data_IF_875138666543
#
_entry.id   IF_875138666543
#
_cell.length_a   1.000
_cell.length_b   1.000
_cell.length_c   1.000
_cell.angle_alpha   90.00
_cell.angle_beta   90.00
_cell.angle_gamma   90.00
#
_symmetry.space_group_name_H-M   'P 1'
#
loop_
_entity.id
_entity.type
_entity.pdbx_description
1 polymer ?
#
# COMPACT_ATOMS: atom_id res chain seq x y z
N UNK A 1 23.29 49.17 15.93
CA UNK A 1 22.24 48.08 16.29
C UNK A 1 20.73 48.37 14.91
N UNK A 2 21.25 47.39 13.81
CA UNK A 2 19.97 47.47 13.23
C UNK A 2 19.98 46.41 12.09
N UNK A 3 20.97 46.02 11.27
CA UNK A 3 21.57 45.74 9.91
C UNK A 3 21.77 44.46 10.02
N UNK A 4 21.48 43.71 11.00
CA UNK A 4 22.01 42.29 11.60
C UNK A 4 20.44 41.55 11.51
N UNK A 5 19.76 42.17 12.05
CA UNK A 5 18.37 41.27 11.86
C UNK A 5 17.51 41.19 10.37
N UNK A 6 17.95 41.45 9.34
CA UNK A 6 17.27 41.62 8.00
C UNK A 6 18.13 40.48 7.22
N UNK A 7 18.85 39.33 7.67
CA UNK A 7 19.79 38.54 6.74
C UNK A 7 19.04 37.47 7.27
N UNK A 8 18.65 37.07 8.37
CA UNK A 8 17.66 35.69 8.92
C UNK A 8 16.50 35.69 8.36
N UNK A 9 15.88 36.64 8.06
CA UNK A 9 14.19 36.73 7.37
C UNK A 9 14.04 36.63 6.02
N UNK A 10 15.43 36.85 5.17
CA UNK A 10 15.57 36.47 3.65
C UNK A 10 15.80 35.11 3.52
N UNK A 11 16.44 34.30 4.31
CA UNK A 11 17.00 32.90 3.93
C UNK A 11 16.11 31.79 4.33
N UNK A 12 15.03 32.05 4.65
CA UNK A 12 13.68 31.35 4.98
C UNK A 12 12.87 31.34 3.98
N UNK A 13 12.91 33.08 3.01
CA UNK A 13 12.25 32.85 1.71
C UNK A 13 12.68 31.71 0.57
N UNK A 14 13.80 31.58 0.48
CA UNK A 14 14.22 30.23 -0.21
C UNK A 14 14.16 28.78 0.29
N UNK A 15 13.16 28.88 1.27
CA UNK A 15 13.07 27.34 1.91
C UNK A 15 12.76 26.82 -0.17
N UNK A 16 13.97 25.55 -0.49
CA UNK A 16 13.25 24.89 -1.15
C UNK A 16 12.29 24.02 -1.30
N UNK A 17 10.92 24.09 -2.11
CA UNK A 17 10.24 23.21 -2.22
C UNK A 17 10.71 21.74 -2.06
N UNK A 18 10.00 21.34 -1.00
CA UNK A 18 10.51 20.11 0.18
C UNK A 18 10.45 19.06 -0.73
N UNK A 19 10.99 17.92 -1.08
CA UNK A 19 11.05 17.05 -2.42
C UNK A 19 9.76 15.82 -1.81
N UNK A 20 8.41 15.71 -2.21
CA UNK A 20 7.99 14.72 -1.62
C UNK A 20 8.78 13.33 -2.02
N UNK A 21 8.96 12.48 -1.10
CA UNK A 21 9.37 11.16 -1.07
C UNK A 21 8.75 10.22 -0.23
N UNK A 22 7.49 11.07 -0.01
CA UNK A 22 6.76 9.81 0.69
C UNK A 22 5.14 10.02 0.29
N UNK A 23 5.79 8.91 -1.02
CA UNK A 23 4.45 8.89 -1.87
C UNK A 23 3.47 7.96 -1.40
N UNK A 24 2.03 7.87 -1.40
CA UNK A 24 1.17 7.28 -0.82
C UNK A 24 0.73 6.62 -2.37
N UNK A 25 -1.23 6.23 -2.04
CA UNK A 25 -1.02 6.15 -3.25
C UNK A 25 -1.12 6.88 -4.80
N UNK A 26 -0.40 6.74 -6.01
CA UNK A 26 -0.38 7.62 -6.86
C UNK A 26 -1.04 7.01 -7.70
N UNK A 27 -1.50 8.00 -8.93
CA UNK A 27 -2.79 7.88 -9.74
C UNK A 27 -1.80 6.78 -11.05
N UNK A 28 -2.46 6.00 -11.34
CA UNK A 28 -1.30 4.79 -12.17
C UNK A 28 -0.87 3.79 -11.70
N UNK A 29 -0.76 4.06 -10.57
CA UNK A 29 -0.55 2.49 -9.36
C UNK A 29 -1.42 1.50 -9.70
N UNK A 30 -0.72 -0.35 -10.10
CA UNK A 30 -2.10 -0.92 -10.32
C UNK A 30 -2.77 -1.58 -8.87
N UNK A 31 -2.25 -1.18 -7.72
CA UNK A 31 -2.81 -1.36 -6.83
C UNK A 31 -3.04 -0.23 -5.52
N UNK A 32 -3.97 -0.88 -4.70
CA UNK A 32 -4.01 0.33 -3.50
C UNK A 32 -3.56 -0.63 -2.40
N UNK A 33 -3.10 -0.29 -1.22
CA UNK A 33 -2.41 -1.29 -0.18
C UNK A 33 -2.33 -0.55 1.10
N UNK A 34 -2.92 -1.73 2.30
CA UNK A 34 -3.25 -1.28 3.36
C UNK A 34 -2.99 -3.45 4.21
N UNK A 35 -2.64 -2.90 5.55
CA UNK A 35 -2.22 -3.79 6.22
C UNK A 35 -4.27 -4.05 7.55
N UNK A 36 -4.00 -5.42 7.70
CA UNK A 36 -5.14 -5.21 8.46
C UNK A 36 -4.71 -6.16 10.18
N UNK A 37 -4.82 -5.58 10.65
CA UNK A 37 -4.78 -6.03 12.31
C UNK A 37 -6.13 -6.64 13.00
N UNK A 38 -5.98 -6.72 14.03
CA UNK A 38 -7.07 -7.67 14.69
C UNK A 38 -7.89 -6.82 15.31
N UNK A 39 -7.99 -5.49 15.35
CA UNK A 39 -8.76 -4.48 15.90
C UNK A 39 -9.31 -4.12 15.11
N UNK A 40 -8.50 -3.53 13.06
CA UNK A 40 -9.60 -3.45 12.06
C UNK A 40 -9.84 -4.53 11.54
N UNK A 41 -9.92 -5.84 11.95
CA UNK A 41 -10.59 -6.88 11.07
C UNK A 41 -12.29 -7.03 12.32
N UNK A 42 -11.86 -6.57 13.71
CA UNK A 42 -12.99 -6.18 14.41
C UNK A 42 -13.73 -5.31 13.57
N UNK A 43 -13.53 -3.94 13.61
CA UNK A 43 -14.04 -3.25 12.76
C UNK A 43 -14.96 -3.19 11.59
N UNK A 44 -14.19 -4.20 10.61
CA UNK A 44 -14.56 -4.85 9.15
C UNK A 44 -16.02 -5.56 9.25
N UNK A 45 -15.86 -6.53 10.61
CA UNK A 45 -17.27 -7.47 11.27
C UNK A 45 -17.82 -6.59 11.41
N UNK A 46 -18.08 -5.82 12.29
CA UNK A 46 -18.58 -4.53 13.19
C UNK A 46 -19.90 -3.97 11.96
N UNK A 47 -19.20 -3.82 10.96
CA UNK A 47 -19.18 -2.97 9.79
C UNK A 47 -18.80 -1.01 10.26
N UNK A 48 -17.87 -1.18 11.21
CA UNK A 48 -17.44 0.63 11.67
C UNK A 48 -16.38 0.57 10.66
N UNK A 49 -15.38 -0.20 10.32
CA UNK A 49 -14.44 0.15 8.90
C UNK A 49 -15.26 0.56 7.93
N UNK A 50 -15.08 1.69 7.54
CA UNK A 50 -15.55 1.73 6.09
C UNK A 50 -14.91 2.49 5.48
N UNK A 51 -13.53 3.26 6.03
CA UNK A 51 -12.10 3.53 5.37
C UNK A 51 -11.19 3.01 6.01
N UNK A 52 -10.10 3.08 4.74
CA UNK A 52 -8.22 2.21 5.40
C UNK A 52 -7.38 3.30 4.40
N UNK A 53 -6.18 3.22 5.60
CA UNK A 53 -5.63 4.68 4.68
C UNK A 53 -4.35 3.18 4.39
N UNK A 54 -3.78 4.05 3.30
CA UNK A 54 -2.62 3.62 2.50
C UNK A 54 -1.29 2.90 3.42
N UNK A 55 -0.82 1.89 3.39
CA UNK A 55 0.31 1.33 4.52
C UNK A 55 1.74 1.82 3.23
N UNK A 56 2.74 2.42 4.39
CA UNK A 56 3.63 2.50 3.32
C UNK A 56 4.40 1.80 3.53
N UNK A 57 5.26 0.95 2.93
CA UNK A 57 6.30 0.24 3.26
C UNK A 57 7.44 0.45 4.45
N UNK A 58 7.95 -0.78 5.03
CA UNK A 58 8.30 0.02 6.47
C UNK A 58 9.90 0.48 6.31
N UNK A 59 10.43 -0.10 4.59
CA UNK A 59 11.43 -0.05 3.95
C UNK A 59 11.66 1.53 3.58
N UNK A 60 10.47 2.60 3.61
CA UNK A 60 10.66 3.50 3.09
C UNK A 60 10.61 5.04 4.80
N UNK A 61 11.26 4.22 5.55
CA UNK A 61 11.19 5.50 6.52
C UNK A 61 11.67 6.64 6.33
N UNK A 62 10.62 7.64 6.92
CA UNK A 62 10.80 9.19 6.91
C UNK A 62 12.02 9.94 6.77
N UNK A 63 11.87 10.06 5.36
CA UNK A 63 12.56 11.35 4.97
C UNK A 63 11.62 12.49 4.83
N UNK A 64 12.48 13.87 5.51
CA UNK A 64 11.75 15.35 5.85
C UNK A 64 11.32 15.93 4.67
N UNK A 65 10.50 14.89 3.59
CA UNK A 65 9.95 14.99 2.28
C UNK A 65 8.91 15.08 2.48
N UNK A 66 8.02 16.04 1.86
CA UNK A 66 6.56 16.10 2.44
C UNK A 66 5.45 14.85 1.62
N UNK A 67 4.23 14.82 1.85
CA UNK A 67 3.51 13.74 1.04
C UNK A 67 2.80 14.41 -0.16
N UNK A 68 2.95 13.05 -0.90
CA UNK A 68 2.29 12.74 -2.10
C UNK A 68 1.40 11.38 -2.35
N UNK A 69 0.14 12.23 -2.84
CA UNK A 69 -0.87 10.85 -3.33
C UNK A 69 -2.22 10.98 -2.24
N UNK A 70 -2.68 9.90 -2.89
CA UNK A 70 -4.26 9.27 -1.88
C UNK A 70 -3.84 8.32 -0.76
N UNK A 71 -4.23 9.29 0.37
CA UNK A 71 -4.00 8.31 1.24
C UNK A 71 -5.20 7.08 1.97
N UNK A 72 -6.58 7.59 1.59
CA UNK A 72 -7.52 6.95 1.97
C UNK A 72 -8.68 6.17 0.85
N UNK A 73 -9.20 5.33 0.92
CA UNK A 73 -9.93 4.15 0.49
C UNK A 73 -11.32 4.16 1.27
N UNK A 74 -12.29 4.43 0.21
CA UNK A 74 -13.54 4.00 1.24
C UNK A 74 -13.86 2.62 0.65
N UNK A 75 -14.51 2.01 1.58
CA UNK A 75 -14.81 0.63 1.74
C UNK A 75 -16.48 0.49 2.10
N UNK A 76 -17.45 1.39 2.12
CA UNK A 76 -18.65 2.07 2.62
C UNK A 76 -19.78 1.12 1.56
N UNK A 77 -19.29 1.38 0.20
CA UNK A 77 -20.00 1.05 -0.83
C UNK A 77 -19.89 -0.64 -0.94
N UNK A 78 -19.27 -1.54 -0.69
CA UNK A 78 -18.98 -3.01 -0.91
C UNK A 78 -20.23 -3.40 -0.49
N UNK A 79 -20.54 -4.71 -1.31
CA UNK A 79 -22.17 -5.42 -0.99
C UNK A 79 -22.11 -6.21 0.11
N UNK A 80 -22.79 -6.51 0.35
CA UNK A 80 -22.85 -6.94 2.24
C UNK A 80 -21.96 -8.87 1.46
N UNK A 81 -22.69 -9.44 0.11
CA UNK A 81 -21.89 -10.83 0.09
C UNK A 81 -20.66 -10.16 -0.19
N UNK A 82 -19.80 -9.09 -0.53
CA UNK A 82 -18.91 -9.12 -0.90
C UNK A 82 -17.82 -8.86 0.60
N UNK A 83 -18.47 -8.26 1.06
CA UNK A 83 -17.91 -7.79 2.98
C UNK A 83 -17.74 -8.85 3.36
N UNK A 84 -18.71 -10.12 3.11
CA UNK A 84 -18.94 -11.19 4.02
C UNK A 84 -17.91 -12.41 3.35
N UNK A 85 -17.42 -12.17 2.26
CA UNK A 85 -16.54 -12.83 1.66
C UNK A 85 -15.15 -12.39 2.06
N UNK A 86 -15.03 -10.90 1.83
CA UNK A 86 -13.68 -10.62 2.79
C UNK A 86 -13.50 -10.98 4.04
N UNK A 87 -14.29 -10.94 5.10
CA UNK A 87 -14.09 -10.99 6.56
C UNK A 87 -14.35 -12.78 6.27
N UNK A 88 -14.88 -13.90 6.01
CA UNK A 88 -14.30 -15.07 5.89
C UNK A 88 -13.01 -15.43 5.25
N UNK A 89 -12.31 -14.69 4.62
CA UNK A 89 -10.98 -15.17 3.96
C UNK A 89 -9.91 -14.50 4.64
N UNK A 90 -10.37 -12.92 5.29
CA UNK A 90 -9.24 -13.10 6.25
C UNK A 90 -9.06 -13.50 7.34
N UNK A 91 -10.57 -14.40 7.72
CA UNK A 91 -10.31 -15.15 9.23
C UNK A 91 -9.65 -16.53 8.85
N UNK A 92 -9.37 -16.92 7.59
CA UNK A 92 -8.95 -18.10 7.02
C UNK A 92 -7.50 -17.49 7.16
N UNK A 93 -7.30 -16.60 6.41
CA UNK A 93 -6.29 -16.55 6.49
C UNK A 93 -5.18 -16.35 8.38
N UNK A 94 -6.24 -15.47 8.65
CA UNK A 94 -5.66 -15.76 10.41
C UNK A 94 -5.85 -16.54 11.13
N UNK A 95 -6.23 -17.83 10.77
CA UNK A 95 -6.16 -18.85 11.35
C UNK A 95 -4.95 -19.95 11.11
N UNK A 96 -4.53 -19.83 9.58
CA UNK A 96 -3.12 -20.21 9.00
C UNK A 96 -1.96 -19.31 9.85
N UNK A 97 -2.30 -18.16 9.89
CA UNK A 97 -1.33 -17.05 10.46
C UNK A 97 -2.11 -16.54 11.50
N UNK A 98 -1.85 -17.14 12.43
CA UNK A 98 -2.27 -16.76 14.03
C UNK A 98 -1.54 -15.17 14.27
N UNK A 99 -2.49 -14.30 15.55
CA UNK A 99 -1.68 -13.24 15.21
C UNK A 99 -0.44 -13.07 16.27
N UNK A 100 0.21 -12.14 16.43
CA UNK A 100 1.15 -12.16 17.02
C UNK A 100 1.32 -10.99 17.48
N UNK A 101 1.36 -10.61 19.47
CA UNK A 101 1.67 -9.27 19.58
C UNK A 101 2.87 -9.56 20.00
N UNK A 102 3.42 -8.58 20.51
CA UNK A 102 4.97 -8.46 21.17
C UNK A 102 4.66 -7.19 21.65
N UNK A 103 5.32 -6.76 23.19
CA UNK A 103 5.45 -5.71 24.17
C UNK A 103 6.49 -5.22 23.99
N UNK A 104 6.57 -3.82 23.59
CA UNK A 104 7.09 -3.17 23.10
C UNK A 104 7.63 -1.58 25.15
N UNK A 105 8.66 -2.11 25.39
CA UNK A 105 8.55 -1.02 26.40
C UNK A 105 9.57 -0.43 25.86
N UNK A 106 9.12 1.01 25.94
CA UNK A 106 9.17 2.44 25.55
C UNK A 106 10.04 3.13 26.38
N UNK A 107 10.18 2.61 27.95
CA UNK A 107 10.82 2.75 28.96
C UNK A 107 10.30 4.52 29.93
N UNK A 108 11.21 5.02 30.46
CA UNK A 108 10.02 6.41 31.00
C UNK A 108 10.05 7.07 29.75
N UNK A 109 9.21 8.44 29.82
CA UNK A 109 8.95 9.38 29.08
C UNK A 109 10.28 10.11 28.78
N UNK A 110 11.16 10.32 27.67
CA UNK A 110 12.05 11.41 27.62
C UNK A 110 11.01 12.80 27.06
N UNK A 111 11.55 13.57 27.20
CA UNK A 111 11.07 15.14 26.77
C UNK A 111 10.74 15.14 25.34
N UNK A 112 10.05 15.63 24.86
CA UNK A 112 9.12 15.60 23.30
C UNK A 112 8.77 14.31 23.08
N UNK A 113 7.22 13.78 23.80
CA UNK A 113 5.94 13.43 23.82
C UNK A 113 6.00 12.29 22.64
N UNK A 114 7.62 10.97 23.06
CA UNK A 114 7.58 9.90 23.03
C UNK A 114 7.05 9.05 23.62
N UNK A 115 6.60 7.98 22.97
CA UNK A 115 5.17 6.85 23.79
C UNK A 115 6.19 6.78 24.86
N UNK A 116 5.35 6.20 26.63
CA UNK A 116 6.01 5.98 27.49
C UNK A 116 5.54 4.54 28.04
N UNK A 117 5.89 3.66 28.52
CA UNK A 117 5.55 2.38 29.18
C UNK A 117 5.19 1.38 28.12
N UNK A 118 4.79 0.35 28.52
CA UNK A 118 4.41 -0.94 27.41
C UNK A 118 3.63 -0.76 26.37
N UNK A 119 3.41 -0.86 24.95
CA UNK A 119 3.02 -0.86 24.03
C UNK A 119 2.81 -2.29 23.60
N UNK A 120 1.73 -2.59 23.53
CA UNK A 120 1.41 -4.08 23.13
C UNK A 120 0.98 -3.59 21.22
N UNK A 121 1.75 -4.46 20.67
CA UNK A 121 1.76 -4.14 18.91
C UNK A 121 1.64 -5.19 18.31
N UNK A 122 0.52 -5.61 17.66
CA UNK A 122 0.47 -7.00 16.21
C UNK A 122 1.74 -6.43 15.79
N UNK A 123 2.90 -7.17 15.46
CA UNK A 123 3.80 -7.96 14.75
C UNK A 123 3.68 -8.24 13.15
N UNK A 124 2.57 -9.07 12.62
CA UNK A 124 2.27 -9.78 12.01
C UNK A 124 0.71 -9.71 10.85
N UNK A 125 0.39 -8.22 10.56
CA UNK A 125 -0.52 -8.22 10.24
C UNK A 125 -0.95 -8.71 8.79
N UNK A 126 -2.09 -8.96 8.42
CA UNK A 126 -2.07 -9.36 7.14
C UNK A 126 -1.94 -8.45 5.81
N UNK A 127 -1.51 -8.76 4.89
CA UNK A 127 -1.49 -7.83 3.59
C UNK A 127 -2.30 -8.09 2.75
N UNK A 128 -3.18 -6.49 2.45
CA UNK A 128 -4.62 -6.52 1.62
C UNK A 128 -3.79 -5.26 0.40
N UNK A 129 -4.24 -5.92 -0.54
CA UNK A 129 -3.93 -5.25 -2.14
C UNK A 129 -5.00 -5.38 -2.73
N UNK A 130 -5.65 -4.15 -3.00
CA UNK A 130 -6.79 -3.91 -3.99
C UNK A 130 -6.54 -3.45 -5.46
N UNK A 131 -6.65 -4.60 -6.33
CA UNK A 131 -6.46 -4.36 -8.04
C UNK A 131 -7.34 -4.49 -8.20
N UNK A 132 -7.58 -4.23 -9.70
CA UNK A 132 -8.45 -4.32 -10.83
C UNK A 132 -8.72 -5.80 -10.82
N UNK A 133 -9.88 -6.03 -10.68
CA UNK A 133 -10.46 -7.64 -11.17
C UNK A 133 -9.78 -7.93 -12.63
N UNK A 134 -9.63 -7.25 -13.38
CA UNK A 134 -8.77 -7.92 -14.62
C UNK A 134 -7.30 -8.22 -14.61
N UNK A 135 -6.56 -7.87 -13.44
CA UNK A 135 -5.50 -8.45 -13.26
C UNK A 135 -4.78 -10.16 -13.15
N UNK A 136 -3.94 -9.88 -14.30
CA UNK A 136 -3.72 -11.29 -13.89
C UNK A 136 -2.04 -11.76 -13.36
N UNK A 137 -2.58 -12.06 -12.72
CA UNK A 137 -1.75 -12.63 -11.49
C UNK A 137 -0.76 -14.32 -12.08
N UNK A 138 -1.11 -14.56 -13.20
CA UNK A 138 -0.09 -15.65 -13.52
C UNK A 138 0.73 -14.84 -14.62
N UNK A 139 0.81 -13.46 -15.26
CA UNK A 139 1.50 -13.09 -16.18
C UNK A 139 2.04 -12.05 -15.10
N UNK A 140 2.00 -11.19 -14.02
CA UNK A 140 2.65 -10.39 -13.41
C UNK A 140 2.75 -10.45 -11.68
N UNK A 141 3.03 -10.10 -11.35
CA UNK A 141 3.65 -9.75 -9.87
C UNK A 141 2.64 -9.38 -9.17
N UNK A 142 2.49 -9.78 -7.86
CA UNK A 142 2.15 -8.87 -7.36
C UNK A 142 2.70 -8.57 -6.00
N UNK A 143 2.48 -7.28 -5.89
CA UNK A 143 3.00 -5.94 -4.82
C UNK A 143 4.22 -5.00 -5.71
N UNK A 144 4.20 -5.04 -7.14
CA UNK A 144 5.09 -4.12 -8.20
C UNK A 144 3.58 -2.68 -8.63
N UNK A 145 3.97 -2.06 -8.62
CA UNK A 145 3.50 -0.49 -8.74
C UNK A 145 2.83 -0.83 -10.32
N UNK A 146 3.56 -1.07 -11.26
CA UNK A 146 4.06 -0.91 -12.49
C UNK A 146 3.38 0.35 -13.12
N UNK A 147 3.63 1.46 -12.47
CA UNK A 147 3.28 2.69 -13.25
C UNK A 147 4.68 3.26 -13.77
N UNK A 148 4.10 3.71 -15.15
CA UNK A 148 4.93 4.38 -16.21
C UNK A 148 4.88 5.80 -16.13
N UNK A 149 3.86 5.89 -15.62
CA UNK A 149 3.35 7.62 -15.47
C UNK A 149 3.27 8.58 -14.53
N UNK A 150 4.05 7.60 -13.38
CA UNK A 150 4.52 7.77 -12.18
C UNK A 150 4.55 9.70 -11.95
N UNK A 151 5.77 9.73 -13.08
CA UNK A 151 6.63 11.10 -13.17
C UNK A 151 5.43 12.32 -13.34
N UNK A 152 4.59 12.00 -14.76
CA UNK A 152 3.61 12.87 -15.41
C UNK A 152 2.86 13.13 -14.11
N UNK A 153 2.03 12.17 -13.38
CA UNK A 153 1.42 12.28 -12.39
C UNK A 153 1.99 13.10 -11.60
N UNK A 154 3.11 12.83 -10.86
CA UNK A 154 3.23 13.75 -9.44
C UNK A 154 3.47 15.34 -10.31
N UNK A 155 3.88 15.87 -11.51
CA UNK A 155 3.76 16.95 -12.04
C UNK A 155 2.25 17.53 -12.02
N UNK A 156 1.41 16.32 -12.33
CA UNK A 156 -0.06 17.18 -12.46
C UNK A 156 -0.39 17.76 -11.08
N UNK A 157 0.29 16.80 -10.01
CA UNK A 157 -0.08 17.23 -8.65
C UNK A 157 0.21 18.08 -7.90
N UNK A 158 0.75 18.95 -8.75
CA UNK A 158 1.75 20.15 -8.80
C UNK A 158 3.07 19.94 -8.02
N UNK A 159 3.59 18.87 -8.10
CA UNK A 159 5.25 18.58 -7.88
C UNK A 159 5.82 19.12 -9.00
N UNK A 160 7.15 19.75 -8.59
CA UNK A 160 8.31 19.79 -9.56
C UNK A 160 8.91 18.43 -9.84
N UNK A 161 9.23 17.68 -11.36
CA UNK A 161 9.33 16.92 -12.06
C UNK A 161 10.71 16.29 -11.42
N UNK A 162 11.65 16.91 -11.12
CA UNK A 162 13.40 16.55 -10.38
C UNK A 162 12.86 16.86 -8.85
N UNK A 163 11.81 16.77 -8.62
CA UNK A 163 11.35 16.65 -6.80
C UNK A 163 10.81 15.27 -6.50
N UNK A 164 9.71 15.13 -7.63
CA UNK A 164 8.98 13.91 -7.20
C UNK A 164 9.43 12.69 -7.81
N UNK A 165 10.44 11.45 -7.06
CA UNK A 165 10.76 10.48 -6.77
C UNK A 165 9.76 9.25 -6.56
N UNK A 166 9.74 8.26 -7.86
CA UNK A 166 9.24 6.96 -7.48
C UNK A 166 9.43 6.48 -6.27
N UNK A 167 8.25 6.10 -6.06
CA UNK A 167 8.64 5.44 -4.66
C UNK A 167 8.56 3.95 -4.77
N UNK A 168 9.13 3.06 -4.58
CA UNK A 168 9.33 1.39 -5.23
C UNK A 168 8.74 0.80 -3.89
N UNK A 169 7.87 0.50 -4.05
CA UNK A 169 6.95 -0.45 -3.68
C UNK A 169 7.63 -1.44 -2.99
N UNK A 170 8.65 -2.14 -3.65
CA UNK A 170 9.92 -3.57 -3.72
C UNK A 170 10.88 -2.97 -3.91
N UNK A 171 12.06 -2.47 -3.40
CA UNK A 171 13.12 -1.84 -3.97
C UNK A 171 13.70 -2.90 -4.02
N UNK A 172 13.56 -3.50 -4.65
CA UNK A 172 14.90 -4.72 -4.96
C UNK A 172 15.43 -4.53 -6.81
N UNK A 173 16.45 -4.73 -7.09
CA UNK A 173 17.06 -4.54 -8.82
C UNK A 173 16.21 -5.26 -9.65
N UNK A 174 15.35 -6.39 -9.47
CA UNK A 174 14.51 -6.87 -10.02
C UNK A 174 13.18 -6.43 -9.75
N UNK A 175 12.63 -6.06 -8.85
CA UNK A 175 11.44 -5.23 -8.61
C UNK A 175 10.92 -3.94 -9.62
N UNK A 176 12.40 -3.24 -9.61
CA UNK A 176 12.38 -1.85 -10.48
C UNK A 176 12.29 -2.40 -11.40
N UNK A 177 12.85 -2.89 -12.04
CA UNK A 177 13.63 -3.22 -13.63
C UNK A 177 11.92 -3.86 -14.09
N UNK A 178 11.47 -4.86 -13.50
CA UNK A 178 9.93 -5.42 -13.91
C UNK A 178 8.84 -4.28 -13.95
N UNK A 179 8.65 -3.99 -12.78
CA UNK A 179 8.19 -2.67 -12.80
C UNK A 179 8.11 -1.87 -13.92
N UNK A 180 9.00 -1.56 -14.48
CA UNK A 180 9.13 -0.75 -15.63
C UNK A 180 8.86 -1.30 -16.80
N UNK A 181 9.15 -2.33 -16.69
CA UNK A 181 9.61 -3.80 -18.22
C UNK A 181 7.97 -4.06 -18.86
N UNK A 182 7.14 -3.79 -17.68
CA UNK A 182 6.02 -4.45 -18.03
C UNK A 182 4.83 -2.91 -17.39
N UNK A 183 5.62 -2.14 -17.32
CA UNK A 183 4.16 -0.97 -16.41
C UNK A 183 3.28 -0.80 -17.74
N UNK A 184 3.08 -0.11 -18.66
CA UNK A 184 2.57 0.14 -19.92
C UNK A 184 1.33 -1.63 -20.96
N UNK A 185 1.67 -2.55 -19.60
CA UNK A 185 0.93 -3.50 -19.69
C UNK A 185 -0.17 -3.77 -18.56
N UNK A 186 -0.16 -3.12 -17.63
CA UNK A 186 -0.72 -3.26 -16.28
C UNK A 186 -1.62 -2.33 -16.72
N UNK A 187 -2.84 -2.52 -16.30
CA UNK A 187 -3.54 -1.35 -16.04
C UNK A 187 -3.95 -0.88 -14.95
N UNK A 188 -3.74 0.71 -14.95
CA UNK A 188 -4.05 1.20 -13.68
C UNK A 188 -5.19 0.60 -12.62
N UNK A 189 -5.21 0.87 -11.12
CA UNK A 189 -5.87 0.64 -10.48
C UNK A 189 -7.41 1.67 -10.88
N UNK A 190 -8.35 1.24 -11.09
CA UNK A 190 -9.71 1.59 -11.28
C UNK A 190 -10.39 2.17 -10.34
N UNK A 191 -10.09 3.97 -9.65
CA UNK A 191 -10.86 4.44 -8.55
C UNK A 191 -11.40 5.82 -9.17
N UNK A 192 -12.46 6.31 -8.00
CA UNK A 192 -12.39 7.47 -8.50
C UNK A 192 -11.90 8.33 -7.41
N UNK A 193 -11.05 9.13 -8.08
CA UNK A 193 -10.62 10.21 -7.15
C UNK A 193 -11.60 11.45 -6.64
N UNK A 194 -11.16 12.26 -5.62
CA UNK A 194 -12.14 12.96 -5.11
C UNK A 194 -10.94 14.59 -6.05
N UNK A 195 -12.25 15.21 -6.24
CA UNK A 195 -11.42 16.54 -6.76
C UNK A 195 -10.53 17.04 -5.72
N UNK A 196 -9.29 17.68 -6.16
CA UNK A 196 -7.85 17.81 -5.07
C UNK A 196 -7.23 18.95 -5.86
N UNK A 197 -6.91 20.04 -5.56
CA UNK A 197 -5.96 20.76 -5.51
C UNK A 197 -4.87 21.07 -5.06
N UNK A 198 -4.62 19.94 -4.44
CA UNK A 198 -3.47 19.88 -3.55
C UNK A 198 -2.84 18.21 -4.24
N UNK A 199 -1.18 18.41 -3.82
CA UNK A 199 -0.57 16.84 -3.68
C UNK A 199 -0.56 15.55 -3.42
N UNK A 200 -1.16 16.52 -1.99
CA UNK A 200 -1.89 15.26 -0.95
C UNK A 200 -2.96 15.20 -0.57
N UNK A 201 -3.52 14.13 -0.57
CA UNK A 201 -5.36 14.02 -0.64
C UNK A 201 -6.02 12.93 0.53
N UNK A 202 -6.08 13.21 1.39
CA UNK A 202 -6.81 12.64 2.35
C UNK A 202 -8.48 12.18 2.18
N UNK A 203 -8.90 12.83 1.61
CA UNK A 203 -10.44 12.50 1.12
C UNK A 203 -10.47 11.22 0.71
N UNK A 204 -11.12 10.46 0.71
CA UNK A 204 -11.02 8.98 0.42
C UNK A 204 -11.22 8.62 -0.80
N UNK A 205 -10.15 8.15 -1.80
CA UNK A 205 -10.84 7.50 -3.16
C UNK A 205 -12.08 6.52 -3.31
N UNK A 206 -13.01 5.92 -4.12
CA UNK A 206 -14.10 5.25 -4.23
C UNK A 206 -13.67 4.23 -5.24
N UNK A 207 -13.50 2.64 -4.87
CA UNK A 207 -13.80 1.83 -5.82
C UNK A 207 -14.60 1.45 -6.42
N UNK A 208 -15.52 0.96 -8.01
CA UNK A 208 -16.83 0.09 -8.40
C UNK A 208 -16.43 -1.34 -7.35
N UNK A 209 -16.70 -1.91 -7.01
CA UNK A 209 -16.90 -3.32 -6.41
C UNK A 209 -16.61 -4.14 -7.78
N UNK A 210 -17.44 -3.98 -8.73
CA UNK A 210 -17.77 -4.79 -9.75
C UNK A 210 -15.90 -5.33 -10.36
N UNK A 211 -15.46 -4.27 -10.68
CA UNK A 211 -14.15 -3.83 -10.80
C UNK A 211 -13.09 -4.29 -10.43
N UNK A 212 -13.05 -4.70 -9.10
CA UNK A 212 -11.75 -4.72 -8.43
C UNK A 212 -11.62 -5.77 -7.64
N UNK A 213 -10.59 -6.20 -7.17
CA UNK A 213 -10.60 -7.41 -6.49
C UNK A 213 -9.32 -7.63 -4.73
N UNK A 214 -9.89 -8.00 -3.84
CA UNK A 214 -9.14 -8.01 -2.88
C UNK A 214 -7.98 -9.14 -2.87
N UNK A 215 -6.57 -9.13 -2.57
CA UNK A 215 -6.15 -10.10 -2.49
C UNK A 215 -5.74 -9.61 -0.96
N UNK A 216 -5.80 -11.35 -0.16
CA UNK A 216 -4.84 -11.03 0.92
C UNK A 216 -4.12 -12.02 0.97
N UNK A 217 -3.44 -11.78 1.96
CA UNK A 217 -1.51 -11.99 1.44
C UNK A 217 -1.19 -12.33 3.23
N UNK A 218 -0.23 -13.57 3.12
CA UNK A 218 0.40 -13.31 4.72
C UNK A 218 1.21 -12.69 5.10
N UNK A 219 0.99 -12.60 6.23
CA UNK A 219 2.49 -11.56 6.93
C UNK A 219 3.50 -11.58 6.77
N UNK A 220 4.15 -11.78 5.25
CA UNK A 220 5.73 -11.77 5.39
C UNK A 220 6.25 -10.58 4.52
N UNK A 221 7.53 -10.40 4.54
CA UNK A 221 8.25 -9.08 3.93
C UNK A 221 7.39 -9.36 2.56
N UNK A 222 7.27 -7.67 2.37
CA UNK A 222 6.61 -7.66 0.64
C UNK A 222 7.42 -8.02 -0.30
N UNK A 223 9.16 -8.10 0.11
CA UNK A 223 10.12 -8.69 -1.21
C UNK A 223 9.79 -10.36 -1.58
N UNK A 224 9.57 -10.87 -0.59
CA UNK A 224 9.32 -12.38 -0.40
C UNK A 224 8.05 -12.48 -0.85
N UNK A 225 6.63 -11.69 -0.93
CA UNK A 225 5.36 -12.08 -1.88
C UNK A 225 5.72 -11.23 -3.06
N UNK A 226 6.95 -10.73 -3.69
CA UNK A 226 6.80 -10.35 -4.70
C UNK A 226 7.90 -11.07 -5.76
N UNK A 227 9.13 -12.05 -4.91
CA UNK A 227 9.88 -12.54 -5.01
C UNK A 227 9.82 -13.74 -3.68
N UNK A 228 9.13 -14.63 -3.95
CA UNK A 228 8.74 -15.52 -2.98
C UNK A 228 10.14 -16.67 -2.98
N UNK A 229 11.13 -17.16 -1.95
CA UNK A 229 11.66 -18.49 -1.82
C UNK A 229 11.24 -19.66 -2.69
N UNK A 230 11.80 -20.25 -3.27
CA UNK A 230 11.91 -21.33 -4.18
C UNK A 230 11.08 -22.42 -3.45
N UNK A 231 10.99 -22.71 -1.96
CA UNK A 231 10.17 -23.96 -1.70
C UNK A 231 9.27 -23.29 -0.41
N UNK A 232 8.89 -22.19 -0.91
CA UNK A 232 8.22 -21.58 0.05
C UNK A 232 6.84 -21.78 -0.45
N UNK A 233 5.59 -21.91 0.13
CA UNK A 233 4.00 -22.53 -0.26
C UNK A 233 3.22 -21.11 0.34
N UNK A 234 3.39 -20.24 0.05
CA UNK A 234 2.52 -19.11 -0.15
C UNK A 234 1.59 -19.25 -0.91
N UNK A 235 0.65 -18.62 0.13
CA UNK A 235 -1.05 -18.36 -0.52
C UNK A 235 -1.65 -17.38 -0.34
N UNK A 236 -2.30 -16.86 -1.58
CA UNK A 236 -3.09 -15.82 -0.76
C UNK A 236 -4.48 -16.27 -1.36
N UNK A 237 -5.52 -15.49 -1.13
CA UNK A 237 -6.61 -15.24 -1.40
C UNK A 237 -7.31 -14.38 -2.08
N UNK A 238 -7.41 -14.15 -3.22
CA UNK A 238 -8.30 -13.47 -4.12
C UNK A 238 -9.54 -13.34 -4.01
N UNK A 239 -10.57 -12.28 -3.60
CA UNK A 239 -12.27 -11.53 -3.03
C UNK A 239 -12.50 -10.87 -4.01
N UNK A 240 -13.38 -11.41 -4.44
CA UNK A 240 -14.35 -9.87 -5.47
C UNK A 240 -16.08 -10.48 -5.57
N UNK A 241 -16.60 -9.28 -5.52
CA UNK A 241 -17.90 -9.30 -5.43
C UNK A 241 -18.87 -10.89 -5.84
N UNK A 242 -18.03 -11.64 -6.68
CA UNK A 242 -19.12 -12.68 -7.30
C UNK A 242 -17.77 -14.30 -7.10
N UNK A 243 -16.94 -13.58 -6.77
CA UNK A 243 -15.63 -14.85 -7.22
C UNK A 243 -14.73 -14.52 -5.66
N UNK A 244 -14.37 -16.00 -5.50
CA UNK A 244 -13.31 -16.11 -4.64
C UNK A 244 -12.46 -17.01 -4.93
N UNK A 245 -10.91 -17.03 -5.17
CA UNK A 245 -9.98 -17.63 -5.52
C UNK A 245 -8.39 -17.66 -5.14
N UNK A 246 -8.05 -19.23 -5.00
CA UNK A 246 -6.55 -18.83 -3.88
C UNK A 246 -5.58 -18.98 -5.21
N UNK A 247 -4.78 -17.92 -4.65
CA UNK A 247 -3.67 -17.54 -5.17
C UNK A 247 -2.42 -18.35 -5.13
N UNK A 248 -1.67 -19.37 -5.28
CA UNK A 248 -0.63 -19.73 -5.10
C UNK A 248 0.89 -19.72 -5.69
N UNK A 249 1.97 -19.55 -4.87
CA UNK A 249 3.29 -19.30 -5.97
C UNK A 249 3.66 -21.07 -6.29
N UNK A 250 3.98 -21.26 -7.51
CA UNK A 250 4.70 -22.23 -8.05
C UNK A 250 6.40 -21.68 -8.61
N UNK A 251 7.18 -22.32 -7.89
CA UNK A 251 8.33 -21.78 -8.52
C UNK A 251 8.95 -23.01 -9.52
N UNK A 252 8.27 -23.63 -9.81
CA UNK A 252 8.66 -24.92 -10.82
C UNK A 252 8.31 -24.15 -12.53
N UNK A 253 7.34 -23.85 -12.60
CA UNK A 253 7.24 -23.58 -13.50
C UNK A 253 7.87 -21.69 -14.82
N UNK A 254 8.35 -22.19 -15.41
CA UNK A 254 8.77 -21.12 -15.84
C UNK A 254 8.73 -20.18 -16.87
N UNK A 255 7.26 -19.26 -16.38
CA UNK A 255 6.18 -18.23 -16.12
C UNK A 255 6.84 -16.98 -16.28
N UNK A 256 6.45 -15.94 -16.51
CA UNK A 256 5.97 -14.65 -16.34
C UNK A 256 6.46 -14.00 -14.69
N UNK A 257 5.15 -14.85 -14.29
CA UNK A 257 4.60 -14.75 -13.17
C UNK A 257 5.02 -16.13 -12.11
N UNK A 258 5.45 -16.49 -11.13
CA UNK A 258 5.11 -17.23 -10.66
C UNK A 258 3.75 -17.71 -9.46
N UNK A 259 2.81 -16.72 -9.97
CA UNK A 259 2.00 -16.70 -8.65
C UNK A 259 0.83 -17.50 -9.58
N UNK A 260 -0.10 -18.14 -9.13
CA UNK A 260 -0.90 -18.70 -9.76
C UNK A 260 -2.29 -18.94 -9.59
N UNK A 261 -3.44 -18.73 -10.40
CA UNK A 261 -4.82 -19.47 -9.74
C UNK A 261 -4.83 -20.61 -8.86
N UNK A 262 -5.34 -21.20 -8.02
CA UNK A 262 -5.15 -23.22 -8.32
C UNK A 262 -7.08 -23.02 -8.72
N UNK A 263 -7.15 -23.99 -9.02
CA UNK A 263 -8.51 -24.71 -9.53
C UNK A 263 -9.31 -25.27 -8.52
#
# INVERSE_FOLDING_TARGET
MSRIFLVAGICFLLATPCSANNSFFIPGDAFFYFEIDQSEWKALKSGELTIVDYDRPEEMSLTFCGYAGYEKLDLSNLSDPFRGQLIKSIASMKEKYPTKMVEIDHGESTLFGAPSGIEKKETNKLRVFVYNRSFDFSQFRIGLKYNESWADTGVRLGFKRDHFRYDFFVPTPQGIVESWRMGSAVSPLKVQFPDSDRGYVTTPMRIDPSAVTFLICPPVSLTSLCFPPRDSKLECIAVSEDRQMTVVNDTSKARKSIWLESK
#
